data_IF_588671867092
#
_entry.id   IF_588671867092
#
_cell.length_a   1.000
_cell.length_b   1.000
_cell.length_c   1.000
_cell.angle_alpha   90.00
_cell.angle_beta   90.00
_cell.angle_gamma   90.00
#
_symmetry.space_group_name_H-M   'P 1'
#
loop_
_entity.id
_entity.type
_entity.pdbx_description
1 polymer ?
#
# COMPACT_ATOMS: atom_id res chain seq x y z
N UNK A 1 16.80 6.82 13.41
CA UNK A 1 15.84 7.14 12.23
C UNK A 1 14.27 7.38 12.41
N UNK A 2 13.72 8.02 11.93
CA UNK A 2 12.22 8.71 11.61
C UNK A 2 12.14 7.13 11.32
N UNK A 3 10.76 6.55 12.00
CA UNK A 3 10.02 5.76 12.51
C UNK A 3 9.04 5.78 10.88
N UNK A 4 8.59 7.33 10.81
CA UNK A 4 7.81 7.74 9.73
C UNK A 4 8.67 8.58 8.44
N UNK A 5 7.76 8.50 7.13
CA UNK A 5 8.22 9.23 5.75
C UNK A 5 7.62 10.23 5.49
N UNK A 6 8.18 11.33 5.25
CA UNK A 6 7.44 12.37 4.22
C UNK A 6 7.16 13.68 4.77
N UNK A 7 6.19 14.33 4.44
CA UNK A 7 5.74 15.21 5.13
C UNK A 7 5.32 15.35 6.79
N UNK A 8 5.03 16.56 7.10
CA UNK A 8 4.13 16.26 8.47
C UNK A 8 2.89 15.47 8.49
N UNK A 9 2.21 15.79 7.53
CA UNK A 9 0.95 15.06 7.01
C UNK A 9 0.80 13.86 7.04
N UNK A 10 1.78 13.46 5.98
CA UNK A 10 2.21 12.15 5.84
C UNK A 10 2.42 11.50 7.07
N UNK A 11 3.73 12.19 7.70
CA UNK A 11 3.95 11.75 9.15
C UNK A 11 2.50 11.02 10.08
N UNK A 12 1.43 12.06 10.22
CA UNK A 12 0.93 12.04 11.08
C UNK A 12 -0.42 11.15 10.30
N UNK A 13 -0.26 11.17 9.46
CA UNK A 13 -1.43 9.70 8.58
C UNK A 13 -0.99 8.54 9.05
N UNK A 14 0.33 8.37 8.92
CA UNK A 14 1.38 7.02 8.59
C UNK A 14 1.11 6.76 10.65
N UNK A 15 1.14 7.50 11.71
CA UNK A 15 0.77 6.97 12.73
C UNK A 15 -0.47 7.10 12.89
N UNK A 16 -1.48 7.77 12.75
CA UNK A 16 -2.85 7.56 12.47
C UNK A 16 -3.18 6.00 12.21
N UNK A 17 -2.70 5.16 11.13
CA UNK A 17 -2.58 4.34 11.08
C UNK A 17 -2.05 3.07 11.64
N UNK A 18 -0.97 3.73 12.04
CA UNK A 18 -0.54 2.56 13.09
C UNK A 18 -1.23 2.80 14.55
N UNK A 19 -1.64 3.77 14.67
CA UNK A 19 -2.93 3.66 16.17
C UNK A 19 -4.04 3.06 15.99
N UNK A 20 -4.29 2.89 14.93
CA UNK A 20 -5.36 1.79 14.39
C UNK A 20 -5.21 0.59 14.11
N UNK A 21 -3.86 -0.06 14.64
CA UNK A 21 -4.07 -1.16 13.70
C UNK A 21 -4.62 -2.23 14.38
N UNK A 22 -5.38 -2.14 15.49
CA UNK A 22 -6.30 -2.86 16.29
C UNK A 22 -7.89 -3.05 15.37
N UNK A 23 -8.22 -2.04 15.05
CA UNK A 23 -9.11 -2.12 14.11
C UNK A 23 -9.07 -2.28 12.74
N UNK A 24 -8.13 -2.60 12.14
CA UNK A 24 -7.64 -2.96 11.12
C UNK A 24 -7.81 -4.33 11.27
N UNK A 25 -7.06 -5.10 12.37
CA UNK A 25 -6.89 -6.55 12.70
C UNK A 25 -8.48 -7.11 13.15
N UNK A 26 -9.17 -6.33 13.75
CA UNK A 26 -10.34 -6.61 13.66
C UNK A 26 -11.40 -6.44 12.70
N UNK A 27 -11.17 -6.06 11.80
CA UNK A 27 -12.18 -5.78 10.51
C UNK A 27 -11.55 -6.32 9.47
N UNK A 28 -12.23 -7.47 9.14
CA UNK A 28 -11.36 -8.06 7.23
C UNK A 28 -11.44 -7.03 6.35
N UNK A 29 -12.23 -6.08 6.17
CA UNK A 29 -12.79 -5.27 5.16
C UNK A 29 -11.08 -4.10 4.67
N UNK A 30 -10.51 -4.28 5.89
CA UNK A 30 -9.72 -2.89 6.02
C UNK A 30 -7.91 -3.95 6.42
N UNK A 31 -7.61 -3.19 5.45
CA UNK A 31 -5.79 -3.13 5.80
C UNK A 31 -4.82 -1.81 6.08
N UNK A 32 -3.70 -1.90 6.85
CA UNK A 32 -2.81 -0.64 6.60
C UNK A 32 -1.94 -0.81 6.21
N UNK A 33 -1.80 -0.07 4.83
CA UNK A 33 -0.78 -0.16 3.90
C UNK A 33 0.44 0.62 4.35
N UNK A 34 0.30 0.80 5.50
CA UNK A 34 1.96 1.57 6.03
C UNK A 34 1.73 3.24 5.97
N UNK A 35 1.26 4.31 4.40
CA UNK A 35 1.06 4.98 4.18
C UNK A 35 -0.46 5.47 3.64
N UNK A 36 -1.43 4.00 3.80
CA UNK A 36 -2.46 4.40 3.13
C UNK A 36 -3.83 3.73 3.99
N UNK A 37 -4.92 3.51 4.50
CA UNK A 37 -5.41 2.90 4.66
C UNK A 37 -6.02 2.32 3.63
N UNK A 38 -5.90 0.68 2.81
CA UNK A 38 -6.95 -0.29 1.94
C UNK A 38 -8.13 -0.36 2.44
N UNK A 39 -9.34 -0.56 1.46
CA UNK A 39 -10.60 -0.96 1.74
C UNK A 39 -11.15 -1.91 0.75
N UNK A 40 -10.98 -3.13 1.53
CA UNK A 40 -11.05 -4.60 0.54
C UNK A 40 -12.63 -4.06 -0.40
N UNK A 41 -13.82 -4.46 0.32
CA UNK A 41 -15.19 -4.24 -0.45
C UNK A 41 -15.94 -2.91 0.31
N UNK A 42 -15.68 -1.92 -0.60
CA UNK A 42 -16.30 -0.61 -0.54
C UNK A 42 -17.78 -0.82 -0.12
N UNK A 43 -18.41 -1.53 -0.56
CA UNK A 43 -20.01 -1.95 -1.08
C UNK A 43 -20.37 -2.77 1.02
N UNK A 44 -19.56 -3.44 1.05
CA UNK A 44 -19.58 -4.39 2.47
C UNK A 44 -19.08 -3.16 3.74
N UNK A 45 -18.28 -2.50 3.55
CA UNK A 45 -17.91 -1.42 4.52
C UNK A 45 -18.73 -0.27 4.60
N UNK A 46 -19.48 0.16 3.93
CA UNK A 46 -20.32 1.23 3.64
C UNK A 46 -19.76 2.84 2.87
N UNK A 47 -20.16 2.87 1.73
CA UNK A 47 -19.80 4.12 1.12
C UNK A 47 -19.64 5.53 1.94
N UNK A 48 -20.70 5.47 2.65
CA UNK A 48 -20.56 6.48 3.59
C UNK A 48 -19.16 6.68 4.66
N UNK A 49 -18.59 5.40 5.00
CA UNK A 49 -17.14 5.06 5.67
C UNK A 49 -15.93 5.39 4.68
N UNK A 50 -16.37 4.94 3.10
CA UNK A 50 -15.47 5.13 2.53
C UNK A 50 -15.02 6.90 2.53
N UNK A 51 -16.17 7.11 2.23
CA UNK A 51 -15.73 9.21 2.00
C UNK A 51 -15.49 9.23 3.34
N UNK A 52 -15.82 9.07 4.25
CA UNK A 52 -15.62 9.43 5.70
C UNK A 52 -13.97 9.08 6.27
N UNK A 53 -13.35 7.95 5.95
CA UNK A 53 -12.03 7.87 5.53
C UNK A 53 -11.32 8.37 4.61
N UNK A 54 -11.55 8.74 3.43
CA UNK A 54 -10.73 9.79 2.39
C UNK A 54 -10.39 11.46 2.67
N UNK A 55 -11.85 11.78 3.57
CA UNK A 55 -11.94 13.31 4.04
C UNK A 55 -10.84 13.03 5.11
N UNK A 56 -10.97 11.90 6.57
CA UNK A 56 -10.41 11.77 7.85
C UNK A 56 -8.66 11.86 7.19
N UNK A 57 -8.86 11.31 6.31
CA UNK A 57 -7.19 10.47 5.82
C UNK A 57 -6.84 11.38 4.54
N UNK A 58 -7.21 11.90 3.93
CA UNK A 58 -6.95 12.87 2.63
C UNK A 58 -6.63 11.76 1.73
N UNK A 59 -5.82 10.82 1.72
CA UNK A 59 -6.12 9.10 0.84
C UNK A 59 -6.36 7.96 1.65
N UNK A 60 -7.21 7.13 0.84
CA UNK A 60 -7.48 5.72 0.50
C UNK A 60 -6.97 5.05 -0.96
N UNK A 61 -7.08 3.77 -0.30
CA UNK A 61 -6.64 2.68 -1.59
C UNK A 61 -8.29 2.13 -1.29
N UNK A 62 -8.78 1.85 -2.95
CA UNK A 62 -9.61 0.97 -3.23
C UNK A 62 -9.42 -0.13 -3.70
N UNK A 63 -9.36 -1.79 -3.69
CA UNK A 63 -8.28 -2.62 -3.48
C UNK A 63 -9.35 -3.62 -4.55
N UNK A 64 -8.85 -3.51 -5.95
CA UNK A 64 -9.14 -5.45 -6.66
C UNK A 64 -10.90 -5.03 -7.26
N UNK A 65 -10.95 -3.91 -8.06
CA UNK A 65 -12.03 -3.36 -8.69
C UNK A 65 -12.36 -3.20 -10.09
N UNK A 66 -12.82 -3.49 -10.47
CA UNK A 66 -13.35 -3.24 -11.92
C UNK A 66 -13.26 -1.75 -11.97
N UNK A 67 -12.51 -1.51 -12.66
CA UNK A 67 -11.96 0.05 -13.80
C UNK A 67 -13.07 0.61 -13.61
N UNK A 68 -13.59 0.13 -14.60
CA UNK A 68 -15.22 1.58 -15.40
C UNK A 68 -15.99 1.46 -14.36
N UNK A 69 -16.61 0.43 -13.56
CA UNK A 69 -17.84 1.19 -12.30
C UNK A 69 -17.30 1.80 -11.13
N UNK A 70 -15.89 1.24 -10.99
CA UNK A 70 -15.74 2.26 -9.59
C UNK A 70 -15.05 3.21 -10.03
N UNK A 71 -14.34 3.84 -11.34
CA UNK A 71 -14.64 4.95 -11.77
C UNK A 71 -15.70 5.82 -11.74
N UNK A 72 -16.61 5.64 -12.53
CA UNK A 72 -17.88 6.36 -12.46
C UNK A 72 -18.45 6.60 -11.30
N UNK A 73 -18.51 5.54 -10.23
CA UNK A 73 -18.59 6.03 -8.60
C UNK A 73 -17.72 7.00 -8.09
N UNK A 74 -16.50 6.78 -8.17
CA UNK A 74 -15.82 7.66 -7.86
C UNK A 74 -15.72 9.04 -8.18
N UNK A 75 -16.05 9.19 -9.28
CA UNK A 75 -16.21 10.84 -9.81
C UNK A 75 -17.36 11.10 -9.18
N UNK A 76 -18.42 10.44 -9.06
CA UNK A 76 -19.93 10.87 -8.91
C UNK A 76 -19.43 11.24 -7.28
N UNK A 77 -19.10 10.78 -6.43
CA UNK A 77 -19.00 10.65 -4.82
C UNK A 77 -17.53 11.70 -4.48
N UNK A 78 -16.73 11.98 -5.37
CA UNK A 78 -15.59 13.22 -5.30
C UNK A 78 -15.15 14.42 -5.86
N UNK A 79 -16.45 14.21 -6.71
CA UNK A 79 -16.36 15.06 -8.22
C UNK A 79 -14.68 14.76 -9.32
N UNK A 80 -15.38 15.24 -10.40
CA UNK A 80 -14.38 15.05 -11.74
C UNK A 80 -13.44 15.12 -11.58
N UNK A 81 -12.67 16.46 -10.68
CA UNK A 81 -11.27 16.76 -10.84
C UNK A 81 -10.65 16.13 -9.57
N UNK A 82 -11.52 14.85 -8.85
CA UNK A 82 -10.49 13.97 -8.30
C UNK A 82 -9.46 13.17 -8.96
N UNK A 83 -8.76 13.17 -8.06
CA UNK A 83 -7.16 12.58 -8.06
C UNK A 83 -7.20 11.07 -8.12
N UNK A 84 -7.39 10.22 -9.13
CA UNK A 84 -7.84 8.73 -9.05
C UNK A 84 -6.97 7.72 -9.86
N UNK A 85 -5.90 7.83 -9.49
CA UNK A 85 -4.95 6.62 -9.64
C UNK A 85 -5.03 5.33 -9.67
N UNK A 86 -5.47 5.04 -10.45
CA UNK A 86 -5.19 3.39 -11.23
C UNK A 86 -4.36 2.50 -11.23
N UNK A 87 -3.71 1.27 -10.79
CA UNK A 87 -2.85 0.07 -10.54
C UNK A 87 -3.51 -1.30 -11.61
N UNK A 88 -3.34 -1.52 -12.47
CA UNK A 88 -4.10 -2.80 -12.82
C UNK A 88 -3.43 -4.22 -12.25
N UNK A 89 -3.91 -4.86 -11.26
CA UNK A 89 -3.79 -5.75 -10.31
C UNK A 89 -4.73 -7.00 -11.69
N UNK A 90 -3.57 -8.01 -11.64
CA UNK A 90 -3.51 -9.29 -12.28
C UNK A 90 -4.02 -10.42 -11.20
N UNK A 91 -4.76 -11.25 -11.22
CA UNK A 91 -5.27 -12.11 -10.33
C UNK A 91 -5.08 -13.81 -11.25
N UNK A 92 -4.50 -14.62 -9.97
CA UNK A 92 -4.62 -16.15 -10.75
C UNK A 92 -4.37 -17.08 -9.47
N UNK A 93 -4.43 -18.06 -9.46
CA UNK A 93 -4.23 -19.29 -8.83
C UNK A 93 -2.34 -19.13 -8.32
N UNK A 94 -2.38 -19.83 -6.94
CA UNK A 94 -1.16 -19.66 -6.02
C UNK A 94 -0.22 -20.66 -7.56
N UNK A 95 -0.10 -21.61 -8.02
CA UNK A 95 0.06 -22.56 -8.69
C UNK A 95 0.76 -21.69 -9.85
N UNK A 96 -0.28 -20.93 -10.61
CA UNK A 96 0.09 -19.84 -11.80
C UNK A 96 0.66 -18.60 -11.57
N UNK A 97 0.63 -17.99 -10.24
CA UNK A 97 1.05 -16.80 -10.44
C UNK A 97 2.67 -16.94 -10.23
N UNK A 98 2.75 -17.75 -9.21
CA UNK A 98 4.06 -17.49 -8.69
C UNK A 98 5.32 -18.15 -9.92
N UNK A 99 5.12 -19.00 -10.52
CA UNK A 99 6.02 -19.22 -11.90
C UNK A 99 6.12 -18.52 -12.89
N UNK A 100 4.64 -17.60 -12.85
CA UNK A 100 4.54 -16.48 -13.99
C UNK A 100 5.41 -15.39 -13.20
N UNK A 101 5.80 -14.73 -11.99
CA UNK A 101 6.00 -13.73 -11.34
C UNK A 101 7.73 -14.11 -11.12
N UNK A 102 8.11 -15.51 -11.11
CA UNK A 102 9.41 -15.92 -11.52
C UNK A 102 10.64 -15.69 -12.34
N UNK A 103 9.19 -16.18 -13.55
CA UNK A 103 9.74 -15.73 -15.08
C UNK A 103 10.21 -14.45 -15.54
N UNK A 104 9.11 -13.42 -14.96
CA UNK A 104 9.72 -11.95 -15.01
C UNK A 104 10.71 -11.19 -14.22
N UNK A 105 10.69 -12.05 -13.17
CA UNK A 105 12.02 -11.99 -12.26
C UNK A 105 13.62 -12.56 -13.01
N UNK A 106 13.24 -13.73 -13.85
CA UNK A 106 14.48 -13.99 -14.48
C UNK A 106 15.15 -13.03 -15.93
N UNK A 107 13.66 -12.81 -16.61
CA UNK A 107 13.93 -11.83 -17.44
C UNK A 107 14.55 -10.14 -17.20
N UNK A 108 14.23 -9.91 -16.05
CA UNK A 108 14.75 -8.56 -15.93
C UNK A 108 16.35 -8.80 -15.79
N UNK A 109 16.70 -8.05 -16.68
CA UNK A 109 18.24 -7.71 -16.57
C UNK A 109 18.75 -6.39 -15.41
N UNK A 110 19.25 -7.02 -14.12
CA UNK A 110 19.40 -5.84 -13.21
C UNK A 110 21.25 -5.34 -13.80
N UNK A 111 21.01 -4.29 -12.65
CA UNK A 111 22.59 -3.54 -12.94
C UNK A 111 23.88 -4.39 -12.44
N UNK A 112 24.88 -4.30 -13.36
CA UNK A 112 26.00 -4.77 -12.78
C UNK A 112 26.01 -4.81 -11.00
N UNK A 113 26.64 -5.93 -10.36
CA UNK A 113 26.04 -6.53 -8.84
C UNK A 113 25.15 -6.09 -7.95
N UNK A 114 23.74 -6.20 -8.84
CA UNK A 114 22.75 -6.12 -8.09
C UNK A 114 22.22 -7.42 -8.03
N UNK A 115 21.44 -7.68 -7.35
CA UNK A 115 20.90 -8.97 -6.71
C UNK A 115 19.17 -9.04 -6.15
N UNK A 116 18.64 -10.11 -6.80
CA UNK A 116 16.79 -9.57 -6.24
C UNK A 116 17.28 -10.47 -4.51
N UNK A 117 17.19 -10.13 -3.67
CA UNK A 117 16.66 -10.56 -2.10
C UNK A 117 15.65 -10.50 -1.34
N UNK A 118 15.03 -11.59 -1.07
CA UNK A 118 14.00 -11.74 -0.19
C UNK A 118 13.87 -11.66 0.97
N UNK A 119 13.57 -11.04 2.15
CA UNK A 119 13.88 -11.29 3.89
C UNK A 119 12.45 -11.29 4.54
N UNK A 120 11.83 -11.85 4.91
CA UNK A 120 10.97 -12.65 5.89
C UNK A 120 11.18 -11.40 7.18
N UNK A 121 11.75 -11.25 7.61
CA UNK A 121 12.43 -10.28 8.79
C UNK A 121 13.59 -9.60 8.51
N UNK A 122 13.56 -7.99 7.66
CA UNK A 122 14.53 -7.08 7.01
C UNK A 122 14.86 -6.86 8.60
N UNK A 123 16.76 -6.55 8.61
CA UNK A 123 17.02 -5.80 9.68
C UNK A 123 17.06 -4.61 9.89
N UNK A 124 17.48 -3.54 10.80
CA UNK A 124 17.44 -1.99 10.25
C UNK A 124 18.28 -1.58 9.34
N UNK A 125 19.84 -1.67 8.95
CA UNK A 125 20.40 -2.01 7.80
C UNK A 125 19.55 -2.08 6.53
N UNK A 126 19.26 -3.82 6.24
CA UNK A 126 18.36 -3.86 5.39
C UNK A 126 17.17 -3.16 4.79
N UNK A 127 16.64 -2.27 6.09
CA UNK A 127 15.13 -1.35 6.02
C UNK A 127 16.04 -0.23 5.78
N UNK A 128 16.90 0.50 6.15
CA UNK A 128 17.47 2.04 5.66
C UNK A 128 18.49 1.43 4.10
N UNK A 129 18.93 0.95 3.73
CA UNK A 129 18.96 0.46 2.04
C UNK A 129 17.83 0.61 1.54
N UNK A 130 16.78 -0.45 1.64
CA UNK A 130 15.43 -0.31 0.79
C UNK A 130 15.33 1.23 0.92
N UNK A 131 14.90 1.86 2.13
CA UNK A 131 14.65 3.23 1.86
C UNK A 131 15.27 4.16 1.19
N UNK A 132 16.93 3.89 1.53
CA UNK A 132 17.51 5.01 0.86
C UNK A 132 17.51 4.57 -0.78
N UNK A 133 17.54 3.52 -1.04
CA UNK A 133 17.30 2.94 -2.56
C UNK A 133 16.15 3.03 -3.09
N UNK A 134 14.74 3.78 -2.58
CA UNK A 134 13.39 3.84 -2.80
C UNK A 134 13.43 5.69 -2.86
N UNK A 135 14.28 6.51 -1.97
CA UNK A 135 14.45 7.65 -2.59
C UNK A 135 14.94 8.35 -3.19
N UNK A 136 16.08 7.73 -3.50
CA UNK A 136 17.20 7.47 -5.09
C UNK A 136 16.30 7.01 -6.64
N UNK A 137 15.32 6.84 -6.83
CA UNK A 137 14.30 6.06 -7.60
C UNK A 137 13.15 6.52 -7.96
N UNK A 138 13.26 7.37 -7.12
CA UNK A 138 11.82 8.37 -6.49
C UNK A 138 10.50 7.61 -6.45
N UNK A 139 10.70 6.23 -5.93
CA UNK A 139 9.96 5.48 -5.59
C UNK A 139 9.69 5.95 -3.85
N UNK A 140 8.33 6.33 -3.42
CA UNK A 140 8.32 6.85 -1.91
C UNK A 140 8.46 5.66 -1.01
N UNK A 141 9.18 5.82 -0.04
CA UNK A 141 9.73 5.05 0.92
C UNK A 141 8.37 4.36 1.73
N UNK A 142 8.54 3.28 2.33
CA UNK A 142 7.68 2.66 3.37
C UNK A 142 8.06 3.27 5.02
N UNK A 143 6.75 3.43 5.46
CA UNK A 143 7.46 3.36 7.40
C UNK A 143 8.22 2.11 7.50
N UNK A 144 9.17 2.66 8.79
CA UNK A 144 9.99 1.64 9.56
C UNK A 144 9.23 0.65 10.02
N UNK A 145 8.12 1.07 10.75
CA UNK A 145 6.95 -0.23 11.40
C UNK A 145 6.22 -0.93 10.43
N UNK A 146 5.93 -0.68 9.35
CA UNK A 146 5.33 -1.58 8.29
C UNK A 146 6.39 -2.59 7.66
N UNK A 147 7.69 -2.07 7.34
CA UNK A 147 8.74 -3.22 7.62
C UNK A 147 9.10 -4.25 7.66
N UNK A 148 9.18 -3.75 9.42
CA UNK A 148 9.35 -4.55 10.10
C UNK A 148 8.13 -6.05 10.42
N UNK A 149 7.23 -5.22 9.60
CA UNK A 149 5.90 -6.83 10.39
C UNK A 149 5.45 -6.31 11.60
N UNK A 150 5.64 -5.03 12.09
CA UNK A 150 5.37 -5.00 13.80
C UNK A 150 3.45 -4.60 13.81
N UNK A 151 2.85 -5.55 13.47
CA UNK A 151 1.36 -5.64 13.30
C UNK A 151 1.32 -6.12 14.62
N UNK A 152 0.95 -5.42 15.35
CA UNK A 152 0.97 -6.04 16.75
C UNK A 152 -0.05 -6.46 16.99
N UNK A 153 -1.00 -7.96 16.98
CA UNK A 153 -2.10 -8.85 17.26
C UNK A 153 -1.71 -8.54 19.03
#
# INVERSE_FOLDING_TARGET
MSENVGTDSMTALQQSLRNRSAEFAANPLLSNGGRIMNIHDPDRYGWANVRNAAERDGLVGLTMFAHDTILTRLQSMFGADADLPFWQAFTGEPDDVLPACEAVLRDVTLPTGWRVESHTNPNDDTIHASRALNTQTGVAPAPVFYLRGDHRC
#
